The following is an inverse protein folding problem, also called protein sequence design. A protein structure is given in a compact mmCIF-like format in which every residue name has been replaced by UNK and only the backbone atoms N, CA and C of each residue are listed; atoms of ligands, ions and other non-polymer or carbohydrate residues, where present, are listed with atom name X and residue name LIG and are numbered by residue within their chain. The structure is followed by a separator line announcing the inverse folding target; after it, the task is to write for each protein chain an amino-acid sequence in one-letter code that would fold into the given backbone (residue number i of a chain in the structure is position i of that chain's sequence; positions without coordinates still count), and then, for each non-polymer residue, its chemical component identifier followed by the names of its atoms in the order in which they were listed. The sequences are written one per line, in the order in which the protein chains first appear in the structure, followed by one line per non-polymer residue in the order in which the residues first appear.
data_IF_515476756519
#
_entry.id   IF_515476756519
#
_cell.length_a   1.000
_cell.length_b   1.000
_cell.length_c   1.000
_cell.angle_alpha   90.00
_cell.angle_beta   90.00
_cell.angle_gamma   90.00
#
_symmetry.space_group_name_H-M   'P 1'
#
loop_
_entity.id
_entity.type
_entity.pdbx_description
1 polymer ?
#
# COMPACT_ATOMS: atom_id res chain seq x y z
N UNK A 1 4.02 17.48 -16.49
CA UNK A 1 5.15 18.07 -16.32
C UNK A 1 5.00 19.06 -15.23
N UNK A 2 4.22 19.59 -14.17
CA UNK A 2 4.15 20.48 -13.14
C UNK A 2 4.42 20.05 -11.93
N UNK A 3 3.96 18.88 -11.63
CA UNK A 3 3.67 17.75 -11.07
C UNK A 3 5.61 17.33 -10.46
N UNK A 4 6.04 17.07 -11.84
CA UNK A 4 7.56 16.32 -11.46
C UNK A 4 8.08 17.38 -10.92
N UNK A 5 7.85 18.45 -11.18
CA UNK A 5 8.75 19.41 -10.97
C UNK A 5 8.82 19.88 -9.32
N UNK A 6 7.36 19.76 -8.77
CA UNK A 6 7.44 20.15 -7.00
C UNK A 6 7.82 18.49 -6.25
N UNK A 7 7.70 17.36 -7.04
CA UNK A 7 8.46 16.35 -6.71
C UNK A 7 10.32 16.60 -6.31
N UNK A 8 10.70 17.25 -7.15
CA UNK A 8 12.10 17.41 -7.57
C UNK A 8 12.18 18.45 -6.48
N UNK A 9 11.62 19.48 -6.17
CA UNK A 9 11.92 20.94 -5.57
C UNK A 9 11.93 20.01 -3.96
N UNK A 10 11.08 19.09 -3.70
CA UNK A 10 10.50 18.61 -2.17
C UNK A 10 11.62 17.58 -2.02
N UNK A 11 12.56 17.07 -3.14
CA UNK A 11 12.97 16.14 -2.91
C UNK A 11 13.25 14.11 -2.57
N UNK A 12 11.76 14.47 -2.75
CA UNK A 12 11.09 13.43 -2.90
C UNK A 12 11.25 12.33 -3.89
N UNK A 13 12.90 11.35 -3.79
CA UNK A 13 12.89 10.48 -4.79
C UNK A 13 12.35 9.18 -4.92
N UNK A 14 11.96 9.08 -5.94
CA UNK A 14 11.28 7.64 -6.14
C UNK A 14 11.74 6.50 -6.04
N UNK A 15 13.09 6.70 -5.45
CA UNK A 15 14.01 5.30 -5.10
C UNK A 15 13.43 4.94 -3.39
N UNK A 16 12.73 5.91 -2.68
CA UNK A 16 12.10 5.49 -1.62
C UNK A 16 11.24 4.65 -0.99
N UNK A 17 10.61 4.82 -2.42
CA UNK A 17 9.31 2.94 -2.38
C UNK A 17 10.10 1.97 -2.38
N UNK A 18 11.00 1.63 -2.92
CA UNK A 18 11.46 0.62 -3.18
C UNK A 18 12.35 0.09 -1.47
N UNK A 19 12.82 0.88 -0.20
CA UNK A 19 13.53 0.28 0.70
C UNK A 19 12.65 -0.70 1.46
N UNK A 20 11.47 -0.25 1.17
CA UNK A 20 10.72 -1.07 2.52
C UNK A 20 10.69 -2.74 2.11
N UNK A 21 11.14 -2.76 1.26
CA UNK A 21 10.74 -4.11 0.04
C UNK A 21 12.64 -4.91 0.46
N UNK A 22 13.10 -3.95 0.22
CA UNK A 22 14.73 -4.44 0.33
C UNK A 22 14.81 -5.09 1.98
N UNK A 23 14.18 -4.36 2.69
CA UNK A 23 14.09 -4.46 4.38
C UNK A 23 13.61 -6.11 4.32
N UNK A 24 12.14 -5.61 3.80
CA UNK A 24 11.12 -6.79 3.69
C UNK A 24 11.84 -8.08 3.78
N UNK A 25 12.42 -8.33 2.66
CA UNK A 25 13.64 -10.11 1.83
C UNK A 25 14.00 -9.98 2.60
N UNK A 26 15.10 -9.83 3.47
CA UNK A 26 15.85 -10.41 4.16
C UNK A 26 15.21 -10.90 5.69
N UNK A 27 13.93 -10.55 6.22
CA UNK A 27 13.59 -10.30 7.11
C UNK A 27 12.29 -11.63 7.06
N UNK A 28 11.57 -11.91 5.48
CA UNK A 28 10.86 -12.95 4.82
C UNK A 28 11.91 -14.07 4.92
N UNK A 29 13.19 -14.22 4.46
CA UNK A 29 13.83 -15.21 4.26
C UNK A 29 14.46 -15.79 6.18
N UNK A 30 14.95 -14.97 6.36
CA UNK A 30 15.44 -15.10 8.21
C UNK A 30 14.08 -15.92 8.38
N UNK A 31 12.54 -15.33 8.20
CA UNK A 31 11.96 -16.25 8.92
C UNK A 31 11.78 -17.34 8.29
N UNK A 32 11.61 -17.56 7.43
CA UNK A 32 11.10 -19.10 5.86
C UNK A 32 12.68 -19.70 6.46
N UNK A 33 13.79 -19.61 6.93
CA UNK A 33 14.48 -20.38 7.32
C UNK A 33 14.16 -21.04 8.92
N UNK A 34 13.80 -20.25 9.72
CA UNK A 34 13.69 -20.49 11.34
C UNK A 34 12.67 -21.17 11.03
N UNK A 35 11.80 -21.16 10.35
CA UNK A 35 10.19 -22.64 9.99
C UNK A 35 10.75 -23.77 9.59
N UNK A 36 11.87 -23.72 8.62
CA UNK A 36 12.41 -24.82 8.31
C UNK A 36 13.40 -25.27 9.31
N UNK A 37 14.11 -24.59 10.43
CA UNK A 37 15.01 -25.08 10.55
C UNK A 37 15.13 -25.98 11.98
N UNK A 38 14.01 -24.60 12.78
CA UNK A 38 13.82 -25.06 14.30
C UNK A 38 12.53 -26.12 14.68
N UNK A 39 12.99 -26.93 15.00
CA UNK A 39 11.97 -28.04 15.27
C UNK A 39 10.71 -27.37 16.12
N UNK A 40 11.36 -26.46 17.20
CA UNK A 40 9.94 -26.24 18.06
C UNK A 40 8.96 -25.59 17.09
N UNK A 41 9.54 -24.74 15.98
CA UNK A 41 8.80 -23.92 14.93
C UNK A 41 7.88 -24.90 14.00
N UNK A 42 8.99 -25.87 13.53
CA UNK A 42 8.16 -26.92 13.09
C UNK A 42 7.16 -27.62 12.84
N UNK A 43 6.68 -27.85 14.62
CA UNK A 43 5.75 -28.87 15.32
C UNK A 43 5.24 -27.98 16.15
N UNK A 44 5.25 -26.18 16.06
CA UNK A 44 4.63 -25.44 16.49
C UNK A 44 2.91 -25.40 15.73
N UNK A 45 2.12 -25.12 17.03
CA UNK A 45 0.85 -24.68 16.94
C UNK A 45 0.27 -23.56 17.20
N UNK A 46 -0.37 -22.61 16.67
CA UNK A 46 -1.09 -21.87 17.04
C UNK A 46 -2.35 -21.53 16.62
N UNK A 47 -3.05 -21.73 17.72
CA UNK A 47 -4.87 -22.04 17.64
C UNK A 47 -4.85 -23.79 16.90
N UNK A 48 -5.22 -23.70 15.91
CA UNK A 48 -5.68 -25.05 15.06
C UNK A 48 -4.48 -25.37 13.91
N UNK A 49 -3.46 -23.88 13.87
CA UNK A 49 -2.68 -24.05 12.57
C UNK A 49 -0.91 -24.25 13.52
N UNK A 50 -0.89 -25.52 12.34
CA UNK A 50 0.16 -26.16 12.16
C UNK A 50 1.57 -24.80 11.98
N UNK A 51 2.53 -24.91 12.62
CA UNK A 51 3.51 -23.16 12.03
C UNK A 51 3.72 -23.88 10.44
N UNK A 52 4.61 -25.20 10.97
CA UNK A 52 5.64 -25.86 10.26
C UNK A 52 4.73 -26.07 8.87
N UNK A 53 3.57 -26.74 8.96
CA UNK A 53 2.88 -27.14 7.82
C UNK A 53 1.86 -26.25 7.15
N UNK A 54 1.72 -26.53 5.97
CA UNK A 54 0.94 -25.68 5.05
C UNK A 54 -0.59 -25.52 5.60
N UNK A 55 -1.49 -23.99 5.90
CA UNK A 55 -2.96 -24.22 6.09
C UNK A 55 -4.02 -24.88 5.27
N UNK A 56 -3.94 -26.28 5.36
CA UNK A 56 -4.90 -26.98 4.95
C UNK A 56 -6.55 -26.37 4.99
N UNK A 57 -6.74 -25.53 5.63
CA UNK A 57 -7.88 -24.30 5.94
C UNK A 57 -8.31 -22.77 5.17
N UNK A 58 -7.06 -23.09 4.52
CA UNK A 58 -7.14 -21.44 3.64
C UNK A 58 -7.57 -20.29 4.09
N UNK A 59 -7.50 -20.65 5.65
CA UNK A 59 -8.16 -19.21 6.12
C UNK A 59 -6.69 -18.23 6.58
N UNK A 60 -5.48 -18.24 6.77
CA UNK A 60 -4.59 -17.66 6.43
C UNK A 60 -4.18 -17.44 4.82
N UNK A 61 -4.06 -18.11 3.60
CA UNK A 61 -3.85 -17.74 2.71
C UNK A 61 -4.97 -16.03 2.40
N UNK A 62 -6.07 -16.60 2.73
CA UNK A 62 -7.35 -15.88 2.41
C UNK A 62 -7.26 -14.50 2.96
N UNK A 63 -6.47 -14.63 4.40
CA UNK A 63 -6.33 -13.11 5.19
C UNK A 63 -5.09 -12.64 4.83
N UNK A 64 -4.45 -13.27 4.39
CA UNK A 64 -2.65 -12.28 3.96
C UNK A 64 -3.24 -11.78 2.49
N UNK A 65 -4.01 -12.48 1.77
CA UNK A 65 -4.59 -11.36 0.25
C UNK A 65 -5.35 -10.55 0.37
N UNK A 66 -6.26 -11.14 1.25
CA UNK A 66 -7.29 -9.76 1.83
C UNK A 66 -6.77 -8.10 2.50
N UNK A 67 -5.81 -8.82 3.30
CA UNK A 67 -5.17 -7.55 4.01
C UNK A 67 -4.29 -6.70 3.01
N UNK A 68 -3.55 -7.84 2.26
CA UNK A 68 -2.89 -7.38 1.00
C UNK A 68 -3.48 -6.15 0.39
N UNK A 69 -4.75 -6.65 -0.18
CA UNK A 69 -5.50 -5.85 -1.10
C UNK A 69 -6.12 -4.83 -0.08
N UNK A 70 -6.50 -4.79 1.14
CA UNK A 70 -6.44 -3.58 1.90
C UNK A 70 -5.61 -2.58 1.73
N UNK A 71 -4.82 -2.85 2.50
CA UNK A 71 -2.97 -2.29 2.24
C UNK A 71 -2.82 -1.50 0.86
N UNK A 72 -2.24 -2.18 0.33
CA UNK A 72 -2.62 -1.50 -1.46
C UNK A 72 -4.19 -0.73 -2.04
N UNK A 73 -5.06 -0.75 -1.58
CA UNK A 73 -5.95 -0.41 -2.04
C UNK A 73 -5.94 0.86 -1.19
N UNK A 74 -6.04 1.10 0.01
CA UNK A 74 -5.46 2.64 0.40
C UNK A 74 -4.59 3.36 0.13
N UNK A 75 -2.87 2.60 0.08
CA UNK A 75 -2.00 3.36 -0.72
C UNK A 75 -2.65 4.06 -1.81
N UNK A 76 -3.16 3.36 -2.80
CA UNK A 76 -3.48 3.22 -3.83
C UNK A 76 -4.37 4.77 -3.83
N UNK A 77 -5.46 4.76 -2.81
CA UNK A 77 -6.48 6.17 -2.46
C UNK A 77 -5.02 7.61 -2.30
N UNK A 78 -4.65 7.04 -1.79
CA UNK A 78 -3.07 8.64 -1.37
C UNK A 78 -2.55 8.91 -2.63
N UNK A 79 -2.17 8.14 -3.72
CA UNK A 79 -1.66 8.48 -4.96
C UNK A 79 -2.42 9.70 -5.57
N UNK A 80 -1.82 10.55 -6.17
CA UNK A 80 -2.38 11.69 -6.77
C UNK A 80 -2.69 10.76 -8.39
N UNK A 81 -1.82 10.20 -8.80
CA UNK A 81 -1.94 10.01 -10.65
C UNK A 81 -2.20 8.07 -10.64
N UNK A 82 -3.10 7.71 -10.65
CA UNK A 82 -3.21 6.29 -10.91
C UNK A 82 -2.94 5.77 -12.41
N UNK A 83 -1.46 5.33 -12.49
CA UNK A 83 -1.05 4.47 -13.24
C UNK A 83 -1.68 3.51 -13.74
N UNK A 84 -1.64 2.66 -15.09
CA UNK A 84 -2.26 1.08 -15.24
C UNK A 84 -0.98 0.23 -14.63
N UNK A 85 0.27 0.67 -14.77
CA UNK A 85 0.78 0.09 -13.54
C UNK A 85 0.79 -0.55 -12.20
N UNK A 86 0.37 0.90 -11.44
CA UNK A 86 0.09 0.76 -10.03
C UNK A 86 -1.32 0.33 -9.77
N UNK A 87 -2.25 0.35 -10.35
CA UNK A 87 -3.48 -0.45 -10.67
C UNK A 87 -3.39 -1.99 -10.73
N UNK A 88 -2.58 -2.40 -11.75
CA UNK A 88 -2.41 -3.54 -11.88
C UNK A 88 -1.43 -4.54 -10.87
N UNK A 89 -1.19 -3.85 -10.01
CA UNK A 89 0.10 -4.18 -8.71
C UNK A 89 -1.31 -4.24 -7.81
N UNK A 90 -2.19 -3.10 -7.50
CA UNK A 90 -3.10 -3.69 -6.79
C UNK A 90 -4.30 -4.60 -6.95
N UNK A 91 -4.72 -5.17 -8.36
CA UNK A 91 -5.24 -6.42 -8.02
C UNK A 91 -4.33 -7.73 -8.08
N UNK A 92 -3.13 -7.48 -8.82
CA UNK A 92 -1.80 -8.78 -8.83
C UNK A 92 -1.38 -8.97 -7.74
N UNK A 93 -0.85 -7.88 -6.67
CA UNK A 93 -0.19 -8.53 -5.73
C UNK A 93 -0.75 -9.68 -4.32
N UNK A 94 -2.12 -9.34 -4.43
CA UNK A 94 -3.25 -10.14 -3.66
C UNK A 94 -3.55 -11.08 -4.44
N UNK A 95 -3.40 -11.85 -5.57
CA UNK A 95 -3.35 -13.10 -6.55
C UNK A 95 -2.35 -13.36 -5.75
N UNK A 96 -1.54 -13.19 -5.77
CA UNK A 96 0.19 -13.65 -6.30
C UNK A 96 0.44 -14.07 -4.74
N UNK A 97 0.12 -13.25 -3.79
CA UNK A 97 0.21 -13.71 -2.43
C UNK A 97 -0.53 -14.54 -1.93
N UNK A 98 -1.51 -15.04 -2.33
CA UNK A 98 -2.71 -15.96 -2.23
C UNK A 98 -2.16 -17.16 -2.93
N UNK A 99 -1.56 -17.26 -4.07
CA UNK A 99 -1.25 -18.52 -4.78
C UNK A 99 0.02 -18.93 -4.04
N UNK A 100 1.05 -17.98 -3.77
CA UNK A 100 2.12 -18.12 -2.60
C UNK A 100 2.04 -18.75 -1.55
N UNK A 101 1.06 -18.14 -0.58
CA UNK A 101 0.61 -19.01 0.81
C UNK A 101 -0.04 -19.87 1.17
N UNK A 102 -0.64 -20.25 -0.18
CA UNK A 102 -1.58 -22.20 -0.13
C UNK A 102 -0.29 -22.62 0.29
N UNK A 103 0.75 -22.39 -0.54
CA UNK A 103 2.35 -23.60 -1.07
C UNK A 103 3.12 -22.94 0.56
N UNK A 104 3.35 -21.88 1.41
CA UNK A 104 4.54 -21.54 2.12
C UNK A 104 3.76 -22.24 3.20
N UNK A 105 4.55 -22.49 4.09
CA UNK A 105 4.46 -22.63 5.88
C UNK A 105 3.50 -21.77 6.21
N UNK A 106 2.62 -22.20 7.01
CA UNK A 106 1.22 -21.26 7.67
C UNK A 106 2.10 -20.43 8.48
N UNK A 107 3.34 -20.34 9.17
CA UNK A 107 4.06 -19.27 10.03
C UNK A 107 4.14 -18.33 9.21
N UNK A 108 4.32 -18.69 7.92
CA UNK A 108 5.12 -17.39 6.80
C UNK A 108 3.51 -16.85 6.12
N UNK A 109 2.53 -17.70 5.99
CA UNK A 109 1.56 -16.86 5.84
C UNK A 109 0.75 -15.77 6.92
N UNK A 110 0.51 -16.49 8.29
CA UNK A 110 0.26 -15.63 9.50
C UNK A 110 1.15 -14.34 9.70
N UNK A 111 2.35 -14.72 9.52
CA UNK A 111 3.48 -13.37 9.25
C UNK A 111 2.57 -12.35 8.55
N UNK A 112 2.26 -13.10 7.48
CA UNK A 112 2.07 -11.94 5.98
C UNK A 112 0.66 -11.29 6.40
N UNK A 113 -0.39 -12.19 7.03
CA UNK A 113 -1.76 -11.67 7.28
C UNK A 113 -1.77 -10.63 8.48
N UNK A 114 -0.23 -10.70 9.57
CA UNK A 114 -0.28 -10.09 10.51
C UNK A 114 0.29 -8.46 9.95
N UNK A 115 1.62 -8.98 9.62
CA UNK A 115 1.87 -8.03 8.93
C UNK A 115 1.10 -7.20 8.06
N UNK A 116 0.38 -7.52 6.98
CA UNK A 116 -0.98 -6.52 6.12
C UNK A 116 -1.74 -6.12 7.02
N UNK A 117 -2.41 -6.79 8.27
CA UNK A 117 -3.34 -5.69 8.91
C UNK A 117 -2.81 -4.83 9.85
N UNK A 118 -1.31 -4.79 9.99
CA UNK A 118 -0.56 -3.53 11.30
C UNK A 118 -1.24 -2.94 9.89
N UNK A 119 -0.14 -2.56 8.49
CA UNK A 119 -0.01 -2.02 7.68
C UNK A 119 -1.01 -1.30 7.03
N UNK A 120 -2.47 -1.96 7.14
CA UNK A 120 -3.93 -1.34 7.03
C UNK A 120 -3.92 -0.26 8.13
N UNK A 121 -3.88 -0.38 9.62
CA UNK A 121 -3.74 0.00 10.48
C UNK A 121 -2.75 1.20 10.49
N UNK A 122 -1.93 1.09 10.55
CA UNK A 122 -0.67 2.22 10.02
C UNK A 122 -1.54 3.12 8.46
N UNK A 123 -1.57 3.03 7.86
CA UNK A 123 -1.98 3.42 6.72
C UNK A 123 -3.56 4.42 7.01
N UNK A 124 -4.32 3.97 7.44
CA UNK A 124 -5.38 4.43 7.85
C UNK A 124 -5.32 5.38 9.41
N UNK A 125 -4.30 5.28 10.07
CA UNK A 125 -4.04 6.34 11.15
C UNK A 125 -3.37 7.19 11.23
N UNK A 126 -2.19 7.28 10.49
CA UNK A 126 -1.09 7.47 10.28
C UNK A 126 -0.61 8.41 9.17
N UNK A 127 -1.45 8.31 7.70
CA UNK A 127 -1.26 8.50 6.25
C UNK A 127 -2.73 8.08 5.82
N UNK A 128 -3.58 8.93 6.72
CA UNK A 128 -5.15 8.82 6.23
C UNK A 128 -5.24 9.31 5.18
N UNK A 129 -5.89 8.52 3.82
CA UNK A 129 -5.65 8.75 2.66
C UNK A 129 -7.18 9.92 2.47
N UNK A 130 -8.40 9.36 3.27
CA UNK A 130 -8.94 10.40 3.10
C UNK A 130 -8.76 11.63 3.43
N UNK A 131 -8.21 12.26 4.56
CA UNK A 131 -7.68 13.47 5.11
C UNK A 131 -6.34 13.87 3.79
N UNK A 132 -5.87 13.05 2.97
CA UNK A 132 -4.85 13.19 1.84
C UNK A 132 -5.57 13.84 0.68
N UNK A 133 -6.47 13.11 0.15
CA UNK A 133 -7.78 13.27 -0.70
C UNK A 133 -8.34 14.53 -0.54
N UNK A 134 -8.72 14.98 0.38
CA UNK A 134 -9.49 16.14 0.90
C UNK A 134 -8.85 17.61 1.12
N UNK A 135 -7.47 17.44 1.17
CA UNK A 135 -6.91 18.69 1.13
C UNK A 135 -6.21 18.64 0.28
N UNK A 136 -6.07 17.95 -0.90
CA UNK A 136 -6.06 18.03 -2.18
C UNK A 136 -6.96 18.71 -2.69
N UNK A 137 -8.11 17.78 -2.92
CA UNK A 137 -9.67 18.57 -3.56
C UNK A 137 -9.72 19.82 -3.07
N UNK A 138 -9.22 20.36 -1.84
CA UNK A 138 -9.63 21.61 -1.16
C UNK A 138 -8.66 22.26 -2.26
N UNK A 139 -7.43 22.26 -2.46
CA UNK A 139 -6.20 22.88 -3.04
C UNK A 139 -6.76 23.17 -4.63
N UNK A 140 -7.01 22.61 -5.01
CA UNK A 140 -7.54 22.11 -6.59
C UNK A 140 -8.86 22.97 -6.78
N UNK A 141 -10.09 22.78 -5.79
CA UNK A 141 -11.10 23.92 -5.64
C UNK A 141 -10.46 25.79 -5.33
N UNK A 142 -9.38 25.76 -4.59
CA UNK A 142 -9.12 27.29 -4.68
C UNK A 142 -8.22 28.05 -5.75
N UNK A 143 -7.40 26.75 -6.50
CA UNK A 143 -6.63 27.22 -7.46
C UNK A 143 -7.88 27.61 -8.55
N UNK A 144 -9.09 27.21 -8.94
CA UNK A 144 -10.23 26.88 -9.86
C UNK A 144 -10.46 28.31 -9.55
N UNK A 145 -10.78 28.37 -8.06
CA UNK A 145 -11.09 29.87 -7.77
C UNK A 145 -10.80 30.91 -7.87
N UNK A 146 -9.68 30.96 -8.11
CA UNK A 146 -8.71 31.92 -8.10
C UNK A 146 -8.29 32.14 -9.84
N UNK A 147 -8.17 31.11 -10.31
CA UNK A 147 -8.11 31.23 -11.89
C UNK A 147 -9.63 32.01 -12.63
N UNK A 148 -10.94 31.60 -11.81
CA UNK A 148 -12.06 32.10 -12.21
C UNK A 148 -12.22 33.72 -11.84
N UNK A 149 -11.81 34.24 -10.75
CA UNK A 149 -11.37 34.97 -10.35
C UNK A 149 -10.88 36.52 -11.37
N UNK A 150 -9.43 35.54 -11.88
CA UNK A 150 -8.74 36.61 -12.34
C UNK A 150 -9.46 36.16 -13.99
N UNK A 151 -9.73 35.60 -14.59
CA UNK A 151 -10.79 35.46 -15.58
C UNK A 151 -11.85 36.59 -15.82
N UNK A 152 -12.42 36.54 -14.73
CA UNK A 152 -13.83 37.99 -14.45
C UNK A 152 -12.65 38.92 -14.50
N UNK A 153 -11.66 39.17 -13.98
CA UNK A 153 -11.22 40.27 -13.85
C UNK A 153 -10.80 40.82 -15.24
N UNK A 154 -9.99 40.03 -15.44
CA UNK A 154 -10.14 40.35 -17.21
C UNK A 154 -10.99 40.57 -17.97
N UNK A 155 -12.14 40.00 -18.08
CA UNK A 155 -13.34 40.24 -19.00
C UNK A 155 -13.79 41.57 -18.49
N UNK A 156 -13.68 42.27 -17.52
CA UNK A 156 -14.49 43.11 -16.60
C UNK A 156 -13.42 44.43 -17.19
N UNK A 157 -11.87 44.27 -17.44
CA UNK A 157 -10.80 45.23 -17.82
C UNK A 157 -11.12 45.39 -19.14
N UNK A 158 -11.19 44.73 -20.14
CA UNK A 158 -11.68 44.62 -21.27
C UNK A 158 -13.30 45.35 -22.17
N UNK A 159 -13.93 45.34 -20.96
CA UNK A 159 -15.08 46.16 -21.14
C UNK A 159 -15.37 47.17 -21.13
N UNK A 160 -14.19 47.65 -19.93
CA UNK A 160 -13.77 49.53 -19.74
C UNK A 160 -12.97 50.13 -20.30
N UNK A 161 -12.55 49.70 -21.53
CA UNK A 161 -12.13 49.85 -22.83
C UNK A 161 -13.05 50.19 -23.96
#
# INVERSE_FOLDING_TARGET
QEMRKVYKELGIKHSSSLWPILIQMPVLLALFQALSRVDFLKTGHFLWINLGGVDTSFVLPILAAVFTFLSSWLSNKALSEKSGATTGMMYGMPVLIFVFAISAPSGVALYWAVSNAYQVLQTYFLNNPFKIIAEREAVVQAQKDLENRKRKAKKKAQKTK
#
